data_IF_072789444367
#
_entry.id   IF_072789444367
#
_cell.length_a   1.000
_cell.length_b   1.000
_cell.length_c   1.000
_cell.angle_alpha   90.00
_cell.angle_beta   90.00
_cell.angle_gamma   90.00
#
_symmetry.space_group_name_H-M   'P 1'
#
loop_
_entity.id
_entity.type
_entity.pdbx_description
1 polymer ?
#
# COMPACT_ATOMS: atom_id res chain seq x y z
N UNK A 1 10.47 -19.81 -1.08
CA UNK A 1 9.32 -20.28 -2.26
C UNK A 1 8.24 -19.76 -1.35
N UNK A 2 7.32 -19.30 -2.05
CA UNK A 2 6.25 -19.11 -1.38
C UNK A 2 4.66 -19.28 -2.20
N UNK A 3 3.87 -19.88 -1.53
CA UNK A 3 2.48 -20.31 -2.29
C UNK A 3 1.46 -19.10 -1.59
N UNK A 4 0.94 -18.78 -2.09
CA UNK A 4 -0.23 -17.87 -1.99
C UNK A 4 -1.81 -18.11 -2.62
N UNK A 5 -2.89 -18.48 -1.31
CA UNK A 5 -3.72 -19.67 -1.59
C UNK A 5 -5.00 -18.32 -2.13
N UNK A 6 -6.58 -19.03 -2.96
CA UNK A 6 -7.72 -18.36 -3.22
C UNK A 6 -7.94 -17.91 -4.20
N UNK A 7 -6.98 -17.64 -5.42
CA UNK A 7 -6.98 -17.27 -6.80
C UNK A 7 -7.40 -18.02 -7.52
N UNK A 8 -7.12 -18.78 -7.58
CA UNK A 8 -6.77 -19.55 -8.89
C UNK A 8 -7.83 -21.21 -8.64
N UNK A 9 -8.04 -21.56 -9.48
CA UNK A 9 -8.72 -23.72 -9.46
C UNK A 9 -7.37 -24.39 -9.30
N UNK A 10 -6.24 -24.17 -9.86
CA UNK A 10 -5.39 -24.82 -9.71
C UNK A 10 -3.56 -24.10 -9.58
N UNK A 11 -2.89 -24.62 -9.08
CA UNK A 11 -1.63 -24.18 -8.39
C UNK A 11 -0.75 -23.67 -9.66
N UNK A 12 -0.50 -22.41 -10.09
CA UNK A 12 -0.02 -21.42 -11.21
C UNK A 12 1.43 -20.87 -10.83
N UNK A 13 2.79 -21.20 -11.37
CA UNK A 13 3.60 -21.41 -10.88
C UNK A 13 3.97 -19.54 -11.61
N UNK A 14 5.27 -18.68 -10.65
CA UNK A 14 5.21 -16.95 -10.92
C UNK A 14 6.78 -17.40 -11.16
N UNK A 15 7.45 -16.33 -12.02
CA UNK A 15 8.69 -16.04 -11.87
C UNK A 15 8.96 -15.38 -10.75
N UNK A 16 10.67 -15.26 -10.33
CA UNK A 16 11.19 -15.27 -9.11
C UNK A 16 10.53 -13.39 -8.90
N UNK A 17 10.47 -12.56 -9.86
CA UNK A 17 10.24 -11.46 -9.69
C UNK A 17 8.62 -11.12 -9.66
N UNK A 18 7.78 -12.25 -9.69
CA UNK A 18 6.14 -11.97 -9.74
C UNK A 18 5.37 -11.98 -11.18
N UNK A 19 6.19 -11.56 -11.69
CA UNK A 19 5.56 -11.08 -13.29
C UNK A 19 4.96 -12.01 -14.31
N UNK A 20 6.14 -12.81 -14.13
CA UNK A 20 5.19 -14.13 -15.52
C UNK A 20 4.76 -14.81 -15.06
N UNK A 21 3.77 -15.59 -15.37
CA UNK A 21 3.24 -17.01 -15.41
C UNK A 21 4.16 -18.05 -16.17
N UNK A 22 4.57 -18.75 -15.09
CA UNK A 22 5.17 -19.54 -15.78
C UNK A 22 4.52 -21.27 -16.08
N UNK A 23 3.48 -21.04 -15.60
CA UNK A 23 2.44 -21.86 -16.11
C UNK A 23 2.19 -22.94 -14.83
N UNK A 24 1.64 -23.75 -15.28
CA UNK A 24 1.61 -25.28 -14.01
C UNK A 24 2.54 -26.19 -13.67
N UNK A 25 3.73 -25.85 -14.30
CA UNK A 25 5.07 -26.67 -14.12
C UNK A 25 6.00 -26.14 -13.39
N UNK A 26 6.00 -26.22 -12.79
CA UNK A 26 7.79 -25.99 -12.09
C UNK A 26 8.67 -27.10 -11.94
N UNK A 27 10.37 -26.54 -12.54
CA UNK A 27 11.21 -27.91 -12.51
C UNK A 27 11.73 -28.12 -10.76
N UNK A 28 11.30 -27.39 -9.73
CA UNK A 28 11.55 -27.70 -8.41
C UNK A 28 10.38 -29.08 -8.12
N UNK A 29 10.44 -30.14 -8.32
CA UNK A 29 9.57 -31.14 -8.32
C UNK A 29 9.14 -31.58 -6.14
N UNK A 30 10.26 -31.19 -5.36
CA UNK A 30 9.87 -30.98 -3.89
C UNK A 30 8.97 -29.75 -3.80
N UNK A 31 9.33 -28.29 -4.20
CA UNK A 31 8.34 -27.79 -4.36
C UNK A 31 7.05 -27.70 -4.46
N UNK A 32 7.27 -27.94 -6.20
CA UNK A 32 5.57 -28.83 -6.30
C UNK A 32 4.68 -29.69 -5.63
N UNK A 33 5.78 -30.89 -5.34
CA UNK A 33 4.54 -31.62 -4.79
C UNK A 33 4.22 -31.16 -3.09
N UNK A 34 5.06 -30.37 -2.59
CA UNK A 34 4.89 -28.85 -1.54
C UNK A 34 3.33 -28.30 -2.18
N UNK A 35 3.06 -27.76 -2.94
CA UNK A 35 2.11 -26.82 -3.26
C UNK A 35 1.05 -27.53 -3.41
N UNK A 36 0.94 -28.76 -4.07
CA UNK A 36 0.21 -29.67 -4.67
C UNK A 36 -0.40 -30.48 -3.10
N UNK A 37 0.40 -30.74 -2.10
CA UNK A 37 0.12 -31.12 -0.74
C UNK A 37 -0.57 -30.18 0.41
N UNK A 38 -0.89 -28.74 0.27
CA UNK A 38 -1.81 -27.86 0.61
C UNK A 38 -2.79 -28.67 0.62
N UNK A 39 -3.81 -28.67 1.84
CA UNK A 39 -5.29 -29.04 1.78
C UNK A 39 -6.09 -28.12 0.81
N UNK A 40 -5.87 -26.56 1.25
CA UNK A 40 -6.63 -25.42 0.52
C UNK A 40 -6.42 -25.64 -1.06
N UNK A 41 -7.44 -25.75 -1.86
CA UNK A 41 -7.54 -25.55 -3.38
C UNK A 41 -7.12 -24.18 -3.75
N UNK A 42 -6.47 -24.17 -4.72
CA UNK A 42 -5.81 -23.29 -5.36
C UNK A 42 -5.22 -22.23 -4.97
N UNK A 43 -3.93 -22.46 -5.54
CA UNK A 43 -2.75 -21.30 -4.93
C UNK A 43 -1.77 -20.95 -6.48
N UNK A 44 -1.41 -19.73 -6.09
CA UNK A 44 -0.23 -19.15 -6.71
C UNK A 44 1.26 -19.37 -6.31
N UNK A 45 2.01 -19.90 -6.64
CA UNK A 45 3.46 -20.50 -6.37
C UNK A 45 4.71 -19.35 -6.78
N UNK A 46 5.36 -18.87 -5.91
CA UNK A 46 6.53 -18.44 -5.94
C UNK A 46 7.85 -19.19 -5.64
N UNK A 47 8.67 -18.98 -6.71
CA UNK A 47 10.03 -19.85 -6.25
C UNK A 47 10.70 -18.52 -5.23
N UNK A 48 11.29 -17.88 -6.04
CA UNK A 48 12.14 -16.72 -5.23
C UNK A 48 11.28 -15.28 -5.51
N UNK A 49 12.20 -14.79 -4.66
CA UNK A 49 11.88 -13.19 -4.37
C UNK A 49 12.95 -12.44 -4.85
N UNK A 50 13.92 -12.56 -5.29
CA UNK A 50 15.18 -12.20 -5.57
C UNK A 50 15.05 -10.72 -6.55
N UNK A 51 13.99 -10.42 -7.04
CA UNK A 51 13.70 -9.24 -7.92
C UNK A 51 12.61 -8.23 -7.79
N UNK A 52 11.30 -7.97 -6.81
CA UNK A 52 10.31 -7.66 -6.67
C UNK A 52 10.46 -6.56 -6.78
N UNK A 53 9.51 -5.81 -7.68
CA UNK A 53 9.43 -4.56 -7.14
C UNK A 53 8.11 -3.70 -6.60
N UNK A 54 9.01 -3.57 -5.87
CA UNK A 54 8.29 -2.95 -4.07
C UNK A 54 7.37 -2.04 -3.90
N UNK A 55 6.01 -2.06 -3.79
CA UNK A 55 5.27 -0.81 -3.97
C UNK A 55 4.77 -0.82 -2.16
N UNK A 56 4.79 0.85 -2.35
CA UNK A 56 3.98 0.90 -1.05
C UNK A 56 2.76 0.71 -0.97
N UNK A 57 1.67 0.54 0.13
CA UNK A 57 0.10 0.25 -0.19
C UNK A 57 -0.59 0.59 1.51
N UNK A 58 -1.40 1.22 1.60
CA UNK A 58 -2.36 1.03 2.46
C UNK A 58 -3.02 -0.18 2.69
N UNK A 59 -2.96 -0.88 3.69
CA UNK A 59 -3.72 -2.43 3.69
C UNK A 59 -4.56 -2.22 5.05
N UNK A 60 -5.75 -2.13 4.29
CA UNK A 60 -7.08 -2.48 5.50
C UNK A 60 -8.31 -3.34 5.18
N UNK A 61 -7.89 -4.11 6.16
CA UNK A 61 -9.11 -5.56 6.68
C UNK A 61 -8.08 -6.31 4.64
N UNK A 62 -8.95 -6.34 3.58
CA UNK A 62 -8.55 -7.36 2.52
C UNK A 62 -8.62 -6.73 0.95
N UNK A 63 -8.15 -4.69 1.58
CA UNK A 63 -8.07 -4.20 0.29
C UNK A 63 -6.59 -3.60 0.65
N UNK A 64 -5.88 -3.32 -0.47
CA UNK A 64 -4.87 -2.71 -0.67
C UNK A 64 -4.64 -1.25 -1.30
N UNK A 65 -4.64 0.09 -1.02
CA UNK A 65 -5.31 0.74 -1.44
C UNK A 65 -3.87 1.86 -1.54
N UNK A 66 -3.69 2.36 -2.93
CA UNK A 66 -2.63 2.98 -2.98
C UNK A 66 -1.90 4.00 -2.77
N UNK A 67 -0.99 4.91 -2.28
CA UNK A 67 -0.72 5.90 -1.71
C UNK A 67 -1.60 7.31 -2.51
N UNK A 68 -1.71 7.65 -3.33
CA UNK A 68 -2.56 8.62 -4.63
C UNK A 68 -4.19 8.17 -3.92
N UNK A 69 -4.58 7.38 -3.08
CA UNK A 69 -5.79 6.81 -3.17
C UNK A 69 -6.70 6.22 -4.48
N UNK A 70 -6.35 6.49 -5.49
CA UNK A 70 -6.62 6.31 -7.15
C UNK A 70 -7.08 4.62 -7.19
N UNK A 71 -6.48 3.94 -6.37
CA UNK A 71 -6.46 2.18 -7.15
C UNK A 71 -6.42 1.61 -5.84
N UNK A 72 -7.41 0.67 -5.81
CA UNK A 72 -7.72 -0.75 -4.82
C UNK A 72 -7.25 -1.87 -5.25
N UNK A 73 -6.72 -2.53 -5.13
CA UNK A 73 -5.93 -3.81 -5.01
C UNK A 73 -6.91 -4.78 -4.12
N UNK A 74 -6.57 -6.18 -4.11
CA UNK A 74 -7.10 -7.23 -3.11
C UNK A 74 -6.00 -7.55 -2.43
N UNK A 75 -6.05 -8.29 -1.04
CA UNK A 75 -5.03 -8.25 -0.27
C UNK A 75 -4.81 -9.96 -0.49
N UNK A 76 -3.59 -10.70 -0.29
CA UNK A 76 -3.74 -12.15 -0.26
C UNK A 76 -4.48 -12.79 0.72
N UNK A 77 -4.81 -13.44 0.77
CA UNK A 77 -5.93 -14.11 1.75
C UNK A 77 -4.44 -14.59 3.06
N UNK A 78 -3.70 -15.72 2.07
CA UNK A 78 -3.30 -16.85 2.66
C UNK A 78 -1.87 -16.96 2.28
N UNK A 79 -0.46 -16.93 3.46
CA UNK A 79 0.94 -16.93 3.06
C UNK A 79 1.42 -18.43 3.60
N UNK A 80 1.71 -19.06 2.59
CA UNK A 80 2.19 -20.24 2.76
C UNK A 80 4.20 -20.62 2.54
N UNK A 81 5.17 -20.26 3.27
CA UNK A 81 6.09 -20.20 3.58
C UNK A 81 6.94 -21.25 3.06
N UNK A 82 7.20 -22.31 2.26
CA UNK A 82 8.08 -23.32 2.10
C UNK A 82 9.45 -23.42 2.78
N UNK A 83 9.39 -24.60 3.71
CA UNK A 83 8.71 -25.88 3.66
C UNK A 83 7.57 -25.85 4.75
N UNK A 84 7.61 -24.68 5.06
CA UNK A 84 6.29 -24.59 5.69
C UNK A 84 4.49 -25.11 5.75
N UNK A 85 4.04 -25.94 6.45
CA UNK A 85 2.54 -25.92 6.03
C UNK A 85 1.82 -25.43 7.04
N UNK A 86 2.13 -24.50 7.38
CA UNK A 86 1.30 -23.20 8.48
C UNK A 86 1.07 -22.07 7.36
N UNK A 87 0.00 -21.78 7.20
CA UNK A 87 -0.61 -20.47 6.85
C UNK A 87 -0.58 -19.31 7.87
N UNK A 88 0.56 -18.08 6.92
CA UNK A 88 0.51 -16.97 7.52
C UNK A 88 -0.41 -16.08 7.42
N UNK A 89 -1.27 -15.30 8.22
CA UNK A 89 -2.21 -14.32 7.13
C UNK A 89 -1.72 -13.29 7.52
N UNK A 90 -2.32 -12.53 6.18
CA UNK A 90 -1.11 -11.41 5.36
C UNK A 90 -1.54 -10.32 6.87
N UNK A 91 -0.40 -9.10 6.93
CA UNK A 91 -0.29 -7.97 7.12
C UNK A 91 -1.83 -7.52 6.97
N UNK A 92 -2.61 -6.83 7.90
CA UNK A 92 -3.48 -5.97 7.89
C UNK A 92 -3.70 -4.75 8.67
N UNK A 93 -4.36 -3.66 8.12
CA UNK A 93 -4.67 -2.50 9.19
C UNK A 93 -2.95 -1.42 9.13
N UNK A 94 -2.37 -1.45 7.89
CA UNK A 94 -1.31 -0.96 8.35
C UNK A 94 -1.04 -0.42 6.84
N UNK A 95 0.20 0.58 7.05
CA UNK A 95 1.03 1.05 5.52
C UNK A 95 2.06 0.13 5.46
N UNK A 96 2.22 -0.51 4.14
CA UNK A 96 3.05 -1.43 3.88
C UNK A 96 3.89 -1.26 3.05
N UNK A 97 5.01 -2.24 3.00
CA UNK A 97 5.61 -2.63 1.38
C UNK A 97 5.60 -4.09 1.35
N UNK A 98 5.33 -3.52 0.03
CA UNK A 98 5.07 -5.38 -0.84
C UNK A 98 5.02 -5.16 -1.82
N UNK A 99 4.10 -6.18 -3.03
CA UNK A 99 4.77 -6.43 -4.44
C UNK A 99 2.93 -6.76 -5.00
N UNK A 100 3.07 -6.13 -5.91
CA UNK A 100 1.17 -6.62 -6.79
C UNK A 100 1.54 -7.72 -7.95
N UNK A 101 0.91 -8.76 -7.64
CA UNK A 101 0.68 -10.07 -8.73
C UNK A 101 -0.21 -9.69 -9.53
N UNK A 102 0.29 -9.82 -10.94
CA UNK A 102 -0.94 -9.47 -11.84
C UNK A 102 -1.21 -10.58 -12.47
N UNK A 103 -3.00 -10.89 -12.28
CA UNK A 103 -4.21 -11.49 -13.11
C UNK A 103 -4.37 -11.27 -13.82
N UNK A 104 -5.11 -12.11 -14.61
CA UNK A 104 -5.77 -11.75 -15.52
C UNK A 104 -7.12 -10.74 -15.20
N UNK A 105 -7.72 -11.29 -13.89
CA UNK A 105 -8.70 -10.72 -13.64
C UNK A 105 -8.78 -9.47 -12.33
N UNK A 106 -8.21 -9.56 -11.42
CA UNK A 106 -7.67 -8.52 -10.48
C UNK A 106 -6.41 -9.07 -9.96
N UNK A 107 -5.34 -7.81 -9.62
CA UNK A 107 -4.43 -7.16 -9.36
C UNK A 107 -4.64 -7.56 -7.82
N UNK A 108 -3.33 -8.59 -7.25
CA UNK A 108 -3.88 -9.05 -5.88
C UNK A 108 -1.81 -8.87 -5.10
N UNK A 109 -2.17 -7.93 -4.05
CA UNK A 109 -1.07 -7.28 -3.16
C UNK A 109 -1.02 -7.78 -2.40
N UNK A 110 0.69 -8.52 -2.38
CA UNK A 110 1.05 -9.13 -1.26
C UNK A 110 2.03 -8.31 -0.20
N UNK A 111 1.39 -8.24 0.66
CA UNK A 111 2.19 -7.05 1.75
C UNK A 111 3.03 -8.09 2.66
N UNK A 112 4.59 -7.64 3.07
CA UNK A 112 5.94 -8.09 3.05
C UNK A 112 6.02 -7.50 4.44
N UNK A 113 6.59 -6.16 4.40
CA UNK A 113 7.37 -5.17 5.62
C UNK A 113 6.16 -4.29 6.28
N UNK A 114 5.67 -3.90 7.13
CA UNK A 114 5.41 -3.07 7.90
C UNK A 114 5.92 -1.52 7.91
N UNK A 115 5.46 -0.32 7.55
CA UNK A 115 6.38 0.28 7.62
C UNK A 115 5.97 1.27 9.10
N UNK A 116 4.02 1.19 9.36
CA UNK A 116 3.47 1.34 10.47
C UNK A 116 2.46 1.41 10.54
N UNK A 117 1.80 0.64 11.60
CA UNK A 117 0.31 0.22 12.14
C UNK A 117 -0.54 1.55 11.75
N UNK A 118 -1.80 1.40 11.57
CA UNK A 118 -2.76 2.48 10.97
C UNK A 118 -3.81 2.66 12.27
N UNK A 119 -4.28 3.47 12.74
CA UNK A 119 -4.88 3.96 14.07
C UNK A 119 -6.66 3.77 13.73
N UNK A 120 -7.32 3.16 14.68
CA UNK A 120 -8.87 2.88 14.13
C UNK A 120 -9.39 3.83 13.22
N UNK A 121 -9.11 5.44 13.63
CA UNK A 121 -9.88 6.46 12.46
C UNK A 121 -9.41 6.20 11.45
N UNK A 122 -7.88 6.55 11.09
CA UNK A 122 -7.66 6.12 9.84
C UNK A 122 -8.01 4.90 8.92
N UNK A 123 -8.26 3.92 9.88
CA UNK A 123 -8.47 2.53 9.28
C UNK A 123 -9.85 2.79 8.44
N UNK A 124 -11.00 3.90 9.31
CA UNK A 124 -12.62 3.89 8.71
C UNK A 124 -11.92 5.06 7.79
N UNK A 125 -11.82 5.96 7.52
CA UNK A 125 -11.53 7.08 6.83
C UNK A 125 -11.24 6.44 5.26
N UNK A 126 -10.01 5.45 5.51
CA UNK A 126 -9.44 4.61 3.94
C UNK A 126 -10.54 3.92 3.38
N UNK A 127 -11.44 3.28 4.92
CA UNK A 127 -12.51 2.17 4.03
C UNK A 127 -13.47 3.22 3.23
N UNK A 128 -14.07 4.39 3.85
CA UNK A 128 -14.93 5.32 3.23
C UNK A 128 -14.37 5.98 1.94
N UNK A 129 -12.76 5.58 1.43
CA UNK A 129 -12.40 6.06 0.10
C UNK A 129 -12.20 4.72 -0.60
N UNK A 130 -12.07 3.83 -0.46
CA UNK A 130 -12.36 2.64 -1.03
C UNK A 130 -13.20 2.45 -1.96
N UNK A 131 -14.15 3.02 -1.66
CA UNK A 131 -15.58 2.71 -2.64
C UNK A 131 -15.54 3.52 -3.84
N UNK A 132 -14.93 4.82 -3.61
CA UNK A 132 -14.43 5.46 -4.90
C UNK A 132 -13.40 4.84 -5.62
N UNK A 133 -13.78 5.11 -7.19
CA UNK A 133 -12.94 4.84 -8.03
C UNK A 133 -11.81 5.28 -8.24
N UNK A 134 -12.10 6.78 -8.60
CA UNK A 134 -10.67 7.63 -8.62
C UNK A 134 -10.57 8.88 -8.12
N UNK A 135 -9.87 9.42 -7.36
CA UNK A 135 -10.16 10.67 -6.19
C UNK A 135 -9.89 11.58 -6.91
N UNK A 136 -9.83 12.43 -6.78
CA UNK A 136 -9.49 13.62 -7.28
C UNK A 136 -8.71 14.79 -6.27
N UNK A 137 -8.57 16.21 -6.51
CA UNK A 137 -7.86 16.63 -5.53
C UNK A 137 -8.91 17.29 -4.38
N UNK A 138 -9.83 17.55 -4.75
CA UNK A 138 -11.12 18.01 -3.48
C UNK A 138 -11.91 16.74 -2.62
N UNK A 139 -11.80 15.59 -3.51
CA UNK A 139 -11.44 14.32 -3.02
C UNK A 139 -11.16 14.15 -1.40
N UNK A 140 -9.71 14.40 -2.20
CA UNK A 140 -8.31 13.99 -1.18
C UNK A 140 -8.29 14.92 -0.12
N UNK A 141 -9.07 16.16 -0.10
CA UNK A 141 -9.41 17.49 0.47
C UNK A 141 -10.26 16.93 2.26
N UNK A 142 -11.50 16.21 1.04
CA UNK A 142 -12.35 15.79 2.17
C UNK A 142 -12.05 14.47 3.15
N UNK A 143 -10.99 13.54 2.31
CA UNK A 143 -10.33 12.54 3.11
C UNK A 143 -9.19 13.12 4.09
N UNK A 144 -8.81 13.75 3.77
CA UNK A 144 -7.70 14.63 5.41
C UNK A 144 -9.08 15.13 6.17
N UNK A 145 -9.94 15.96 5.74
CA UNK A 145 -11.26 16.80 6.73
C UNK A 145 -11.67 15.46 7.36
N UNK A 146 -11.77 14.40 6.92
CA UNK A 146 -12.59 12.83 8.07
C UNK A 146 -11.21 12.38 8.58
N UNK A 147 -10.12 12.95 8.49
CA UNK A 147 -9.02 12.44 9.72
C UNK A 147 -8.77 13.21 10.77
N UNK A 148 -9.64 14.69 10.99
CA UNK A 148 -9.80 15.48 11.61
C UNK A 148 -8.72 16.55 11.37
N UNK A 149 -8.28 16.63 9.83
CA UNK A 149 -7.52 18.31 9.80
C UNK A 149 -8.35 18.82 9.58
N UNK A 150 -7.95 20.13 9.53
CA UNK A 150 -8.57 21.45 8.95
C UNK A 150 -7.47 21.68 7.41
N UNK A 151 -8.06 21.99 6.70
CA UNK A 151 -7.28 21.80 5.24
C UNK A 151 -7.70 23.55 4.67
N UNK A 152 -7.23 24.17 4.20
CA UNK A 152 -6.80 24.83 3.14
C UNK A 152 -6.28 24.92 1.99
N UNK A 153 -6.64 25.19 0.43
CA UNK A 153 -6.34 24.72 -0.81
C UNK A 153 -5.59 26.40 -1.64
N UNK A 154 -5.06 26.21 -2.15
CA UNK A 154 -4.29 27.54 -2.92
C UNK A 154 -3.71 26.84 -4.33
N UNK A 155 -4.04 27.31 -5.14
CA UNK A 155 -3.13 26.93 -6.39
C UNK A 155 -2.29 28.06 -6.87
N UNK A 156 -1.15 27.68 -7.45
CA UNK A 156 -0.66 28.33 -7.46
C UNK A 156 0.33 27.86 -8.80
N UNK A 157 1.15 28.61 -9.85
CA UNK A 157 1.62 28.06 -11.07
C UNK A 157 2.39 26.80 -10.98
N UNK A 158 3.24 26.69 -10.11
CA UNK A 158 4.02 25.51 -9.47
C UNK A 158 3.47 24.56 -9.19
N UNK A 159 1.92 24.21 -8.64
CA UNK A 159 1.20 23.47 -8.27
C UNK A 159 0.00 24.01 -6.84
N UNK A 160 -0.41 23.05 -6.00
CA UNK A 160 -1.32 23.12 -5.68
C UNK A 160 -1.12 23.19 -3.67
N UNK A 161 -0.62 24.11 -2.96
CA UNK A 161 -0.53 24.43 -1.82
C UNK A 161 -2.00 24.04 -1.21
N UNK A 162 -1.42 23.06 -0.26
CA UNK A 162 -2.41 22.90 0.91
C UNK A 162 -2.02 22.97 2.08
N UNK A 163 -2.55 23.71 3.14
CA UNK A 163 -1.95 24.18 3.84
C UNK A 163 -3.02 23.33 5.39
N UNK A 164 -2.39 22.94 6.14
CA UNK A 164 -3.13 21.54 7.18
C UNK A 164 -2.80 22.27 8.70
N UNK A 165 -3.63 22.20 9.12
CA UNK A 165 -4.17 22.32 10.83
C UNK A 165 -4.31 21.23 11.35
N UNK A 166 -3.48 20.26 11.59
CA UNK A 166 -3.41 19.32 12.15
C UNK A 166 -3.48 18.60 13.61
N UNK A 167 -4.52 18.57 14.57
CA UNK A 167 -4.50 18.64 16.26
C UNK A 167 -3.53 17.26 16.60
N UNK A 168 -2.52 16.51 15.62
CA UNK A 168 -1.77 15.64 16.47
C UNK A 168 -0.68 16.58 15.94
N UNK A 169 -0.17 17.28 14.85
CA UNK A 169 1.17 17.84 14.80
C UNK A 169 1.20 19.07 14.69
N UNK A 170 0.25 19.77 14.81
CA UNK A 170 0.54 21.44 14.11
C UNK A 170 -0.06 22.08 13.15
N UNK A 171 0.04 23.07 12.43
CA UNK A 171 0.20 23.86 11.19
C UNK A 171 1.15 23.50 10.48
N UNK A 172 1.06 22.87 9.31
CA UNK A 172 2.64 22.70 8.29
C UNK A 172 1.67 23.12 6.73
N UNK A 173 2.55 22.91 6.11
CA UNK A 173 2.10 23.13 4.42
C UNK A 173 3.00 22.23 3.42
N UNK A 174 2.25 21.86 2.49
CA UNK A 174 2.51 20.84 1.44
C UNK A 174 2.17 21.31 -0.13
N UNK A 175 3.54 21.13 -0.62
CA UNK A 175 3.08 22.02 -2.09
C UNK A 175 3.25 20.37 -2.58
N UNK A 176 2.15 20.08 -3.62
CA UNK A 176 1.61 18.53 -4.70
C UNK A 176 1.48 19.05 -5.55
N UNK A 177 1.88 17.76 -7.10
CA UNK A 177 1.27 18.25 -7.99
C UNK A 177 -0.19 17.87 -8.13
N UNK A 178 -0.98 17.92 -9.52
CA UNK A 178 -2.28 17.25 -10.01
C UNK A 178 -2.37 15.84 -9.44
N UNK A 179 -1.26 15.07 -9.03
CA UNK A 179 -1.81 13.30 -8.58
C UNK A 179 -1.68 13.85 -7.63
N UNK A 180 -1.35 14.80 -6.43
CA UNK A 180 -1.42 14.39 -5.06
C UNK A 180 0.10 14.27 -4.28
N UNK A 181 1.25 14.05 -5.56
CA UNK A 181 2.13 13.78 -4.98
C UNK A 181 3.32 15.37 -4.09
N UNK A 182 3.94 15.26 -3.36
CA UNK A 182 4.89 16.19 -2.33
C UNK A 182 5.83 16.28 -3.31
N UNK A 183 5.78 17.10 -3.58
CA UNK A 183 6.65 18.28 -4.15
C UNK A 183 7.74 18.95 -3.39
N UNK A 184 6.97 19.65 -2.27
CA UNK A 184 8.04 20.31 -1.49
C UNK A 184 7.62 20.15 -0.06
N UNK A 185 7.68 20.72 1.35
CA UNK A 185 7.06 20.83 2.17
C UNK A 185 7.82 21.73 3.64
N UNK A 186 7.45 22.41 4.31
CA UNK A 186 7.98 23.01 5.19
C UNK A 186 8.41 21.85 6.80
N UNK A 187 8.06 20.79 6.05
CA UNK A 187 8.45 19.94 7.53
C UNK A 187 9.47 19.32 7.35
N UNK A 188 10.55 18.93 8.36
CA UNK A 188 11.45 18.44 8.58
C UNK A 188 11.39 16.93 7.97
N UNK A 189 11.38 15.79 7.18
CA UNK A 189 11.01 14.48 6.89
C UNK A 189 12.44 13.66 6.31
N UNK A 190 12.72 12.52 6.62
CA UNK A 190 13.96 11.91 6.30
C UNK A 190 13.44 10.73 5.69
N UNK A 191 13.55 11.06 4.08
CA UNK A 191 12.79 10.47 2.69
C UNK A 191 13.53 10.47 2.07
N UNK A 192 14.18 8.76 1.56
CA UNK A 192 14.25 8.65 0.31
C UNK A 192 13.66 8.39 -0.56
N UNK A 193 12.20 9.15 -0.76
CA UNK A 193 11.15 8.19 -2.11
C UNK A 193 10.52 9.64 -2.00
N UNK A 194 10.13 9.65 -2.94
CA UNK A 194 8.85 10.41 -3.91
C UNK A 194 7.32 10.25 -2.85
N UNK A 195 6.97 10.66 -2.09
CA UNK A 195 5.34 10.62 -1.42
C UNK A 195 4.40 11.15 -2.27
N UNK A 196 3.55 10.61 -1.80
CA UNK A 196 2.18 11.27 -2.11
C UNK A 196 1.34 11.94 -0.79
N UNK A 197 0.40 13.17 -0.66
CA UNK A 197 0.38 13.45 0.87
C UNK A 197 -0.48 12.90 1.42
N UNK A 198 -1.45 11.43 1.24
CA UNK A 198 -1.65 10.56 2.56
C UNK A 198 -0.43 9.57 3.35
N UNK A 199 0.91 9.62 2.30
CA UNK A 199 1.60 9.14 3.02
C UNK A 199 2.48 9.79 3.94
N UNK A 200 2.12 11.27 3.56
CA UNK A 200 3.15 12.41 4.02
C UNK A 200 2.60 12.63 5.59
N UNK A 201 0.88 12.38 5.38
CA UNK A 201 0.39 12.97 6.27
C UNK A 201 0.33 12.16 7.85
N UNK A 202 0.23 10.36 7.17
CA UNK A 202 0.30 9.53 8.31
C UNK A 202 1.71 9.18 8.52
N UNK A 203 2.67 9.68 8.26
CA UNK A 203 4.06 9.28 8.43
C UNK A 203 4.51 10.72 9.18
N UNK A 204 4.09 11.55 9.61
CA UNK A 204 4.28 13.02 10.03
C UNK A 204 3.37 12.75 11.47
N UNK A 205 2.26 12.42 10.95
CA UNK A 205 1.46 11.77 12.83
C UNK A 205 2.14 10.60 13.42
N UNK A 206 2.58 9.56 12.90
CA UNK A 206 4.05 8.78 13.35
C UNK A 206 4.73 9.17 14.59
N UNK A 207 5.63 10.09 13.79
CA UNK A 207 6.33 10.67 14.90
C UNK A 207 6.19 11.69 15.47
N UNK A 208 5.24 12.41 15.16
CA UNK A 208 4.66 12.90 16.73
C UNK A 208 5.10 14.44 16.25
N UNK A 209 6.34 14.70 17.32
CA UNK A 209 7.39 15.93 17.03
C UNK A 209 7.89 16.02 15.50
N UNK A 210 7.30 17.00 14.61
CA UNK A 210 8.17 17.48 13.91
C UNK A 210 8.80 18.68 13.72
N UNK A 211 10.09 19.32 13.17
CA UNK A 211 10.10 20.50 13.02
C UNK A 211 9.49 20.86 12.02
N UNK A 212 8.85 21.95 12.17
CA UNK A 212 7.75 22.67 11.11
C UNK A 212 8.55 24.23 10.62
N UNK A 213 9.57 24.11 9.80
CA UNK A 213 10.05 25.78 9.38
C UNK A 213 8.92 26.60 9.14
N UNK A 214 9.03 27.86 9.08
CA UNK A 214 7.99 29.13 8.62
C UNK A 214 7.20 28.88 7.40
N UNK A 215 6.31 29.12 7.32
CA UNK A 215 5.61 29.57 6.21
C UNK A 215 6.34 29.82 5.11
N UNK A 216 6.57 28.92 3.91
CA UNK A 216 7.50 28.94 2.72
C UNK A 216 6.22 29.84 1.53
N UNK A 217 5.06 29.34 1.48
CA UNK A 217 4.09 30.14 0.81
C UNK A 217 2.81 30.32 1.29
#
# INVERSE_FOLDING_TARGET
MIALIGYTRFPVFYSSDGKKVLGCKCNDKEFRDYVWSIKDKGAVAIRTLSKLNLRRRFVVKDKAINPSLRTVESVVRRIYVYPSYEAVEPITNAYVLGFTLKFIRMPVFVPLIVIRYLEEGEVEALLGIAKVREINIDEMVEFLRSLGIQVEVRSLVEGIVVDLDDPIVGCYQVLIDEQGRVIDTNVCIDMEAQLFLPELVFLIRQQGNIYIYPRKW
#
